data_IF_303840746067
#
_entry.id   IF_303840746067
#
_cell.length_a   1.000
_cell.length_b   1.000
_cell.length_c   1.000
_cell.angle_alpha   90.00
_cell.angle_beta   90.00
_cell.angle_gamma   90.00
#
_symmetry.space_group_name_H-M   'P 1'
#
loop_
_entity.id
_entity.type
_entity.pdbx_description
1 polymer ?
#
# COMPACT_ATOMS: atom_id res chain seq x y z
N UNK A 1 -6.21 -27.05 10.19
CA UNK A 1 -7.47 -28.23 8.85
C UNK A 1 -7.26 -28.16 7.53
N UNK A 2 -7.48 -29.03 6.87
CA UNK A 2 -6.84 -29.07 5.55
C UNK A 2 -7.71 -27.89 4.82
N UNK A 3 -6.36 -27.13 3.93
CA UNK A 3 -6.96 -26.41 3.18
C UNK A 3 -6.18 -26.60 1.93
N UNK A 4 -7.08 -25.71 0.59
CA UNK A 4 -6.25 -25.49 -0.67
C UNK A 4 -6.70 -24.30 -1.32
N UNK A 5 -5.88 -24.16 -2.38
CA UNK A 5 -5.90 -22.92 -3.35
C UNK A 5 -5.99 -23.38 -4.55
N UNK A 6 -7.01 -23.68 -5.47
CA UNK A 6 -7.59 -23.77 -6.59
C UNK A 6 -6.92 -22.14 -7.56
N UNK A 7 -6.49 -22.64 -8.74
CA UNK A 7 -6.05 -21.34 -9.80
C UNK A 7 -7.08 -21.45 -11.07
N UNK A 8 -7.17 -20.47 -11.59
CA UNK A 8 -7.97 -20.32 -12.52
C UNK A 8 -7.92 -20.94 -13.75
N UNK A 9 -6.51 -21.69 -13.95
CA UNK A 9 -5.77 -22.62 -15.20
C UNK A 9 -5.94 -23.86 -14.41
N UNK A 10 -6.53 -24.02 -13.53
CA UNK A 10 -6.81 -25.69 -13.23
C UNK A 10 -5.63 -26.14 -12.38
N UNK A 11 -4.41 -25.35 -11.86
CA UNK A 11 -3.73 -25.97 -10.72
C UNK A 11 -4.43 -25.93 -9.25
N UNK A 12 -3.70 -26.53 -8.41
CA UNK A 12 -4.18 -26.75 -7.28
C UNK A 12 -3.09 -27.12 -6.30
N UNK A 13 -2.87 -26.39 -5.28
CA UNK A 13 -1.82 -26.45 -4.16
C UNK A 13 -2.60 -26.52 -2.72
N UNK A 14 -2.24 -27.88 -2.20
CA UNK A 14 -2.91 -28.25 -0.97
C UNK A 14 -1.90 -28.07 0.30
N UNK A 15 -2.63 -27.35 1.24
CA UNK A 15 -2.09 -27.43 2.53
C UNK A 15 -2.47 -27.66 3.91
N UNK A 16 -2.37 -26.71 4.88
CA UNK A 16 -2.85 -26.59 5.80
C UNK A 16 -3.54 -25.05 6.26
N UNK A 17 -4.66 -25.39 6.42
CA UNK A 17 -5.49 -23.69 6.71
C UNK A 17 -5.41 -23.27 8.30
N UNK A 18 -5.15 -21.99 8.52
CA UNK A 18 -5.10 -21.40 9.49
C UNK A 18 -5.94 -20.04 9.28
N UNK A 19 -5.86 -19.47 10.53
CA UNK A 19 -7.17 -18.11 10.61
C UNK A 19 -8.25 -18.40 10.61
N UNK A 20 -9.06 -17.75 9.88
CA UNK A 20 -10.34 -18.17 9.96
C UNK A 20 -10.80 -19.59 8.68
N UNK A 21 -11.78 -20.55 8.95
CA UNK A 21 -12.18 -21.32 8.51
C UNK A 21 -13.16 -20.21 7.29
N UNK A 22 -13.62 -21.14 5.93
CA UNK A 22 -14.13 -21.02 4.62
C UNK A 22 -13.76 -20.65 3.80
N UNK A 23 -13.89 -20.02 2.94
CA UNK A 23 -13.58 -19.49 1.30
C UNK A 23 -13.45 -18.03 1.21
N UNK A 24 -12.24 -17.82 0.71
CA UNK A 24 -11.73 -16.42 -0.20
C UNK A 24 -11.58 -16.73 -1.81
N UNK A 25 -11.14 -15.10 -2.15
CA UNK A 25 -10.98 -15.56 -3.48
C UNK A 25 -10.39 -14.41 -3.84
N UNK A 26 -9.84 -14.01 -4.79
CA UNK A 26 -8.91 -12.74 -5.57
C UNK A 26 -8.06 -12.69 -6.44
N UNK A 27 -7.36 -11.92 -6.75
CA UNK A 27 -6.09 -12.12 -7.62
C UNK A 27 -4.67 -12.54 -6.12
N UNK A 28 -4.13 -13.95 -7.14
CA UNK A 28 -3.10 -14.35 -6.44
C UNK A 28 -1.91 -13.74 -6.85
N UNK A 29 -1.29 -12.40 -5.89
CA UNK A 29 0.11 -11.71 -5.94
C UNK A 29 1.24 -12.20 -5.08
N UNK A 30 1.90 -12.17 -5.33
CA UNK A 30 3.40 -12.51 -4.38
C UNK A 30 4.15 -11.61 -3.86
N UNK A 31 4.51 -11.20 -2.50
CA UNK A 31 5.32 -10.34 -1.98
C UNK A 31 6.75 -10.73 -1.87
N UNK A 32 7.81 -10.08 -1.69
CA UNK A 32 9.12 -10.63 -1.31
C UNK A 32 9.80 -9.98 -0.20
N UNK A 33 9.38 -9.00 0.56
CA UNK A 33 9.74 -8.84 1.84
C UNK A 33 9.95 -10.00 2.33
N UNK A 34 11.02 -9.80 3.47
CA UNK A 34 11.20 -10.53 4.31
C UNK A 34 10.87 -10.43 5.97
N UNK A 35 10.32 -9.14 6.05
CA UNK A 35 9.29 -8.71 7.63
C UNK A 35 8.25 -7.69 6.89
N UNK A 36 6.82 -7.46 8.20
CA UNK A 36 6.16 -6.92 7.63
C UNK A 36 4.73 -7.40 7.21
N UNK A 37 4.32 -8.56 7.89
CA UNK A 37 3.47 -9.51 7.26
C UNK A 37 2.23 -8.79 7.89
N UNK A 38 2.40 -8.20 9.34
CA UNK A 38 1.38 -7.17 9.43
C UNK A 38 1.03 -6.15 8.58
N UNK A 39 1.47 -5.10 8.16
CA UNK A 39 1.73 -3.86 7.63
C UNK A 39 1.47 -4.19 6.53
N UNK A 40 1.89 -5.64 5.65
CA UNK A 40 1.54 -5.89 4.14
C UNK A 40 -0.45 -6.33 4.68
N UNK A 41 -0.43 -6.84 5.30
CA UNK A 41 -2.03 -7.44 5.58
C UNK A 41 -2.91 -6.61 5.69
N UNK A 42 -2.53 -5.16 6.35
CA UNK A 42 -3.47 -3.84 6.69
C UNK A 42 -3.11 -3.02 5.57
N UNK A 43 -2.13 -3.47 4.77
CA UNK A 43 -2.29 -2.28 3.33
C UNK A 43 -3.35 -2.35 2.60
N UNK A 44 -4.68 -1.11 2.41
CA UNK A 44 -5.40 -1.43 1.41
C UNK A 44 -5.07 -1.43 0.71
N UNK A 45 -3.65 -0.90 -0.21
CA UNK A 45 -3.40 -1.48 -1.87
C UNK A 45 -3.59 -2.95 -1.94
N UNK A 46 -3.98 -4.00 -1.36
CA UNK A 46 -4.09 -5.35 -1.43
C UNK A 46 -5.60 -5.86 -1.39
N UNK A 47 -6.32 -4.64 -1.20
CA UNK A 47 -7.89 -4.86 -1.70
C UNK A 47 -8.09 -5.76 -2.58
N UNK A 48 -8.86 -6.92 -3.08
CA UNK A 48 -9.59 -7.93 -4.08
C UNK A 48 -7.98 -9.09 -4.31
N UNK A 49 -7.26 -9.20 -3.02
CA UNK A 49 -5.47 -10.00 -3.41
C UNK A 49 -5.63 -11.01 -2.41
N UNK A 50 -5.29 -11.67 -3.07
CA UNK A 50 -4.48 -13.01 -2.06
C UNK A 50 -3.01 -13.29 -2.07
N UNK A 51 -2.45 -12.85 -0.83
CA UNK A 51 -1.36 -12.82 -1.25
C UNK A 51 -0.12 -13.63 -0.78
N UNK A 52 0.84 -14.09 -1.59
CA UNK A 52 1.75 -15.15 -0.93
C UNK A 52 2.89 -14.30 -0.34
N UNK A 53 3.45 -14.45 0.46
CA UNK A 53 4.97 -14.06 1.16
C UNK A 53 5.75 -15.30 0.80
N UNK A 54 7.12 -15.01 0.23
CA UNK A 54 8.22 -15.53 -0.08
C UNK A 54 8.96 -15.78 0.99
N UNK A 55 8.56 -15.16 1.94
CA UNK A 55 9.70 -15.44 3.37
C UNK A 55 9.22 -16.67 3.78
N UNK A 56 9.72 -17.44 4.35
CA UNK A 56 9.78 -19.01 4.80
C UNK A 56 8.63 -18.95 5.72
N UNK A 57 8.77 -18.63 7.14
CA UNK A 57 8.43 -18.21 8.20
C UNK A 57 7.48 -17.53 8.71
N UNK A 58 6.08 -16.90 9.08
CA UNK A 58 5.56 -16.68 9.27
C UNK A 58 4.42 -16.06 10.16
N UNK A 59 4.36 -15.22 11.26
CA UNK A 59 3.24 -15.30 12.76
C UNK A 59 4.36 -15.56 13.64
N UNK A 60 5.83 -15.40 13.67
CA UNK A 60 6.50 -15.53 14.43
C UNK A 60 7.09 -14.55 15.54
N UNK A 61 6.79 -12.77 15.43
CA UNK A 61 6.62 -12.06 16.31
C UNK A 61 5.21 -11.85 16.17
N UNK A 62 4.05 -12.26 15.96
CA UNK A 62 2.68 -11.87 16.27
C UNK A 62 2.51 -10.45 15.53
N UNK A 63 1.15 -10.08 16.56
CA UNK A 63 0.57 -8.22 15.68
C UNK A 63 0.79 -7.58 16.70
N UNK A 64 0.93 -6.62 16.55
CA UNK A 64 0.28 -5.18 17.86
C UNK A 64 -0.25 -4.22 17.02
N UNK A 65 -0.91 -3.11 17.83
CA UNK A 65 -1.66 -2.34 16.76
C UNK A 65 -0.94 -1.18 16.52
N UNK A 66 0.15 -1.02 17.03
CA UNK A 66 1.56 -0.20 16.05
C UNK A 66 1.67 -0.16 14.62
N UNK A 67 1.55 -1.28 14.18
CA UNK A 67 2.00 -1.67 12.94
C UNK A 67 0.98 -2.29 11.91
N UNK A 68 -0.26 -1.31 12.68
CA UNK A 68 -1.13 -1.55 11.29
C UNK A 68 -0.85 -0.27 10.13
N UNK A 69 -1.45 -0.68 9.09
CA UNK A 69 -1.49 0.71 8.17
C UNK A 69 -2.69 0.85 8.02
N UNK A 70 -3.83 0.01 8.81
CA UNK A 70 -5.49 1.08 8.34
C UNK A 70 -6.25 -0.06 9.60
N UNK A 71 -7.34 0.43 9.89
CA UNK A 71 -7.98 -0.16 10.90
C UNK A 71 -8.51 -1.71 11.09
N UNK A 72 -8.19 -2.19 9.86
CA UNK A 72 -8.40 -3.89 9.88
C UNK A 72 -7.13 -4.59 8.26
N UNK A 73 -7.04 -5.62 8.41
CA UNK A 73 -6.42 -6.45 7.31
C UNK A 73 -7.47 -6.26 5.75
N UNK A 74 -6.83 -6.08 4.79
CA UNK A 74 -7.48 -6.05 3.43
C UNK A 74 -7.42 -6.81 2.16
N UNK A 75 -6.29 -7.62 2.59
CA UNK A 75 -6.12 -9.01 2.08
C UNK A 75 -7.09 -9.98 2.23
N UNK A 76 -7.43 -10.56 1.28
CA UNK A 76 -8.59 -11.32 0.74
C UNK A 76 -8.05 -12.85 1.94
N UNK A 77 -7.01 -13.02 1.58
CA UNK A 77 -6.22 -14.46 2.14
C UNK A 77 -4.76 -14.39 1.60
N UNK A 78 -4.45 -15.03 2.67
CA UNK A 78 -2.93 -15.23 3.38
C UNK A 78 -2.46 -16.82 2.73
N UNK A 79 -1.28 -16.84 1.90
CA UNK A 79 -0.52 -17.77 1.54
C UNK A 79 1.12 -17.86 1.98
N UNK A 80 1.50 -18.92 2.93
CA UNK A 80 3.35 -18.87 3.39
C UNK A 80 3.52 -20.26 2.97
N UNK A 81 4.93 -20.12 3.50
CA UNK A 81 5.46 -21.96 3.76
C UNK A 81 5.10 -22.44 4.92
N UNK A 82 5.62 -21.60 5.99
CA UNK A 82 5.07 -21.83 7.19
C UNK A 82 4.48 -20.66 8.02
N UNK A 83 3.69 -21.20 8.91
CA UNK A 83 2.93 -20.05 9.68
C UNK A 83 3.33 -20.57 11.50
N UNK A 84 3.74 -19.91 12.32
CA UNK A 84 4.26 -20.18 13.52
C UNK A 84 2.93 -20.07 14.18
N UNK A 85 2.62 -20.98 15.36
CA UNK A 85 1.72 -21.49 15.73
C UNK A 85 1.94 -20.15 17.27
N UNK A 86 3.36 -19.86 17.46
CA UNK A 86 3.42 -19.52 18.79
C UNK A 86 4.38 -18.01 18.35
N UNK A 87 3.78 -17.12 18.84
CA UNK A 87 4.50 -15.34 18.61
C UNK A 87 5.56 -15.06 19.44
N UNK A 88 6.83 -14.69 19.32
CA UNK A 88 8.10 -15.03 20.39
C UNK A 88 8.81 -13.64 19.93
N UNK A 89 8.38 -12.52 20.33
CA UNK A 89 8.84 -10.71 20.12
C UNK A 89 8.01 -10.08 21.49
N UNK A 90 8.57 -9.02 22.36
CA UNK A 90 8.46 -8.37 23.53
C UNK A 90 7.37 -7.44 22.98
N UNK A 91 6.89 -6.90 21.31
CA UNK A 91 6.02 -6.22 20.63
C UNK A 91 4.70 -6.96 20.68
N UNK A 92 4.69 -8.31 20.69
CA UNK A 92 3.84 -8.86 19.74
C UNK A 92 2.25 -8.55 21.51
N UNK A 93 1.54 -8.50 21.04
CA UNK A 93 -0.01 -7.95 21.66
C UNK A 93 -0.54 -9.35 21.24
N UNK A 94 -1.06 -9.39 20.46
CA UNK A 94 -1.56 -11.21 19.76
C UNK A 94 -0.74 -12.12 18.88
N UNK A 95 -1.34 -13.50 18.72
CA UNK A 95 -1.14 -14.26 17.94
C UNK A 95 -1.30 -13.45 17.10
N UNK A 96 -0.77 -13.97 15.77
CA UNK A 96 -0.94 -14.20 14.41
C UNK A 96 -2.26 -14.90 13.71
N UNK A 97 -2.40 -16.39 14.28
CA UNK A 97 -3.41 -17.09 14.04
C UNK A 97 -4.91 -16.45 14.41
N UNK A 98 -4.88 -16.01 15.75
CA UNK A 98 -5.80 -15.40 16.13
C UNK A 98 -6.66 -13.64 15.62
N UNK A 99 -5.66 -13.16 15.56
CA UNK A 99 -5.48 -12.04 14.52
C UNK A 99 -6.34 -12.41 13.18
N UNK A 100 -5.76 -13.12 12.29
CA UNK A 100 -6.03 -13.38 10.71
C UNK A 100 -7.92 -14.12 11.10
N UNK A 101 -8.23 -15.19 12.49
CA UNK A 101 -9.15 -15.32 12.34
C UNK A 101 -10.04 -14.45 12.65
N UNK A 102 -10.04 -13.27 13.98
CA UNK A 102 -10.95 -12.67 14.05
C UNK A 102 -11.36 -11.27 12.96
N UNK A 103 -10.54 -11.04 12.02
CA UNK A 103 -11.03 -10.48 10.68
C UNK A 103 -11.16 -11.62 9.55
N UNK A 104 -11.30 -12.23 9.92
CA UNK A 104 -11.87 -13.62 8.58
C UNK A 104 -10.95 -13.49 7.63
N UNK A 105 -9.87 -13.44 7.99
CA UNK A 105 -9.02 -14.10 6.54
C UNK A 105 -8.22 -15.19 7.25
N UNK A 106 -8.75 -16.49 5.95
CA UNK A 106 -8.00 -17.49 6.03
C UNK A 106 -6.52 -17.29 5.66
N UNK A 107 -6.27 -18.53 6.41
CA UNK A 107 -4.34 -18.64 5.73
C UNK A 107 -4.43 -19.88 5.33
N UNK A 108 -3.79 -20.31 4.05
CA UNK A 108 -2.71 -21.38 3.69
C UNK A 108 -1.55 -21.32 3.55
N UNK A 109 -1.11 -22.64 4.34
CA UNK A 109 0.43 -22.82 5.16
C UNK A 109 0.51 -24.40 4.41
N UNK A 110 2.09 -24.50 4.92
CA UNK A 110 2.25 -25.83 4.38
C UNK A 110 2.35 -25.90 2.71
N UNK A 111 2.69 -25.15 1.58
CA UNK A 111 2.43 -25.64 0.60
C UNK A 111 3.97 -25.11 0.06
N UNK A 112 3.97 -25.74 -1.45
CA UNK A 112 5.41 -25.29 -2.05
C UNK A 112 5.41 -23.63 -2.95
N UNK A 113 5.11 -22.26 -1.82
CA UNK A 113 5.27 -21.04 -2.40
C UNK A 113 6.57 -20.87 -3.13
N UNK A 114 6.96 -21.41 -3.47
CA UNK A 114 8.24 -21.43 -4.49
C UNK A 114 7.78 -21.85 -5.64
N UNK A 115 7.18 -22.65 -6.10
CA UNK A 115 6.33 -23.21 -6.59
C UNK A 115 5.70 -22.31 -7.34
N UNK A 116 4.69 -21.71 -6.81
CA UNK A 116 3.22 -21.15 -6.76
C UNK A 116 3.65 -19.38 -7.33
N UNK A 117 5.24 -19.26 -6.55
CA UNK A 117 5.58 -17.85 -7.37
C UNK A 117 6.57 -18.12 -8.63
N UNK A 118 7.21 -19.07 -9.06
CA UNK A 118 7.61 -19.44 -10.32
C UNK A 118 6.46 -19.30 -11.33
N UNK A 119 5.07 -20.09 -11.04
CA UNK A 119 4.29 -19.83 -11.90
C UNK A 119 3.26 -18.81 -12.52
N UNK A 120 3.29 -18.28 -11.24
CA UNK A 120 2.98 -16.49 -11.51
C UNK A 120 3.61 -15.73 -12.00
N UNK A 121 4.73 -16.03 -11.92
CA UNK A 121 6.03 -14.86 -12.63
C UNK A 121 5.53 -15.17 -14.25
N UNK A 122 5.93 -17.14 -14.57
CA UNK A 122 5.69 -16.93 -16.01
C UNK A 122 4.41 -17.17 -16.77
N UNK A 123 3.08 -17.07 -16.14
CA UNK A 123 1.82 -17.28 -16.71
C UNK A 123 0.92 -15.45 -16.04
N UNK A 124 1.57 -14.93 -15.11
CA UNK A 124 1.16 -13.67 -14.60
C UNK A 124 0.11 -13.70 -13.14
N UNK A 125 -0.07 -12.65 -12.82
CA UNK A 125 -1.07 -12.51 -11.83
C UNK A 125 -2.19 -13.33 -12.29
N UNK A 126 -2.93 -14.45 -11.22
CA UNK A 126 -4.30 -15.39 -11.63
C UNK A 126 -4.49 -15.37 -10.50
N UNK A 127 -6.03 -15.42 -10.44
CA UNK A 127 -7.46 -15.34 -10.22
C UNK A 127 -7.35 -16.72 -9.27
N UNK A 128 -7.79 -17.11 -8.06
CA UNK A 128 -7.83 -18.34 -7.38
C UNK A 128 -8.92 -17.97 -5.98
N UNK A 129 -9.04 -18.92 -5.47
CA UNK A 129 -10.15 -19.27 -4.20
C UNK A 129 -9.03 -20.25 -3.33
N UNK A 130 -9.11 -19.68 -1.95
CA UNK A 130 -8.71 -20.29 -0.64
C UNK A 130 -9.73 -21.14 -0.27
N UNK A 131 -9.93 -22.36 0.06
CA UNK A 131 -11.10 -23.22 0.66
C UNK A 131 -10.39 -24.09 1.78
N UNK A 132 -11.24 -24.34 2.57
CA UNK A 132 -11.10 -25.34 3.65
C UNK A 132 -12.36 -26.30 3.83
N UNK A 133 -12.67 -26.23 2.85
CA UNK A 133 -13.61 -27.05 2.05
C UNK A 133 -13.15 -27.81 1.13
N UNK A 134 -12.23 -29.36 1.10
CA UNK A 134 -11.45 -29.59 0.30
C UNK A 134 -12.47 -30.73 -0.99
N UNK A 135 -13.70 -31.03 -0.78
CA UNK A 135 -14.63 -32.19 -1.16
C UNK A 135 -14.40 -31.87 -2.87
N UNK A 136 -14.28 -30.60 -3.25
CA UNK A 136 -14.53 -30.19 -4.73
C UNK A 136 -13.93 -29.53 -5.16
N UNK A 137 -12.53 -29.67 -5.58
CA UNK A 137 -11.41 -29.03 -6.00
C UNK A 137 -12.03 -28.36 -7.64
N UNK A 138 -12.50 -28.86 -8.30
CA UNK A 138 -13.09 -28.78 -9.92
C UNK A 138 -13.85 -27.48 -9.72
N UNK A 139 -15.00 -27.57 -8.82
CA UNK A 139 -16.21 -26.85 -7.99
C UNK A 139 -15.05 -25.10 -7.93
N UNK A 140 -14.10 -25.56 -7.49
CA UNK A 140 -13.38 -24.32 -6.54
C UNK A 140 -12.64 -23.41 -8.08
N UNK A 141 -12.16 -24.42 -8.89
CA UNK A 141 -11.54 -23.74 -10.34
C UNK A 141 -12.58 -22.91 -11.14
N UNK A 142 -13.69 -23.70 -11.33
CA UNK A 142 -14.52 -22.43 -11.65
C UNK A 142 -15.38 -21.59 -11.17
N UNK A 143 -14.81 -21.51 -9.56
CA UNK A 143 -15.13 -20.41 -8.61
C UNK A 143 -13.83 -19.16 -9.20
N UNK A 144 -12.72 -19.69 -9.52
CA UNK A 144 -11.51 -18.82 -9.45
C UNK A 144 -11.82 -18.59 -11.40
N UNK A 145 -12.22 -19.14 -11.53
CA UNK A 145 -12.32 -18.45 -13.48
C UNK A 145 -13.55 -17.29 -13.28
N UNK A 146 -14.26 -17.57 -12.34
CA UNK A 146 -15.90 -16.18 -12.44
C UNK A 146 -15.58 -15.63 -11.98
N UNK A 147 -13.97 -14.84 -11.10
CA UNK A 147 -13.59 -14.14 -10.40
C UNK A 147 -14.07 -12.77 -11.53
N UNK A 148 -14.43 -11.71 -11.00
CA UNK A 148 -14.40 -10.36 -11.84
C UNK A 148 -12.78 -10.08 -11.68
N UNK A 149 -12.18 -9.54 -12.99
CA UNK A 149 -10.60 -9.63 -12.77
C UNK A 149 -10.64 -7.74 -12.34
N UNK A 150 -9.64 -7.38 -11.57
CA UNK A 150 -9.46 -6.31 -11.23
C UNK A 150 -9.49 -4.94 -12.18
N UNK A 151 -8.79 -5.45 -13.51
CA UNK A 151 -9.03 -4.43 -14.89
C UNK A 151 -10.20 -3.94 -15.14
N UNK A 152 -10.12 -2.85 -14.71
CA UNK A 152 -11.84 -1.74 -14.90
C UNK A 152 -12.67 -1.76 -13.87
N UNK A 153 -11.88 -2.23 -12.32
CA UNK A 153 -12.51 -2.00 -11.20
C UNK A 153 -12.17 -0.80 -10.88
N UNK A 154 -13.18 0.04 -9.65
CA UNK A 154 -13.11 1.25 -8.92
C UNK A 154 -12.71 0.26 -7.77
N UNK A 155 -11.64 -0.07 -6.67
CA UNK A 155 -11.54 -0.12 -6.05
C UNK A 155 -10.97 0.72 -4.78
N UNK A 156 -10.30 2.01 -5.20
CA UNK A 156 -10.23 3.12 -4.42
C UNK A 156 -11.14 4.18 -3.42
N UNK A 157 -12.21 3.66 -4.60
CA UNK A 157 -14.00 3.95 -3.91
C UNK A 157 -14.04 2.93 -2.99
N UNK A 158 -13.85 1.87 -2.65
CA UNK A 158 -14.20 0.61 -2.07
C UNK A 158 -13.64 1.27 -0.62
N UNK A 159 -12.41 1.31 -0.41
CA UNK A 159 -11.46 1.34 0.85
C UNK A 159 -11.31 2.56 0.91
N UNK A 160 -11.71 3.58 0.18
CA UNK A 160 -11.60 5.26 0.80
C UNK A 160 -12.81 5.43 2.15
N UNK A 161 -11.95 6.18 2.83
CA UNK A 161 -12.66 6.85 4.11
C UNK A 161 -14.02 7.35 3.64
N UNK A 162 -15.28 7.39 4.29
CA UNK A 162 -16.66 7.89 4.01
C UNK A 162 -16.95 9.89 4.23
N UNK A 163 -15.74 9.77 5.17
CA UNK A 163 -16.03 11.50 5.71
C UNK A 163 -14.53 12.13 5.69
N UNK A 164 -14.45 13.54 5.96
CA UNK A 164 -13.43 14.12 6.11
C UNK A 164 -12.91 14.00 7.47
N UNK A 165 -11.71 14.09 7.70
CA UNK A 165 -11.02 13.71 9.31
C UNK A 165 -9.49 14.47 9.24
N UNK A 166 -9.49 15.39 10.32
CA UNK A 166 -7.80 15.60 10.54
C UNK A 166 -7.20 14.46 11.14
N UNK A 167 -5.96 14.10 10.56
CA UNK A 167 -5.48 12.91 11.46
C UNK A 167 -4.28 13.48 12.64
N UNK A 168 -4.90 12.66 13.85
CA UNK A 168 -3.98 13.02 15.16
C UNK A 168 -3.58 12.00 15.51
N UNK A 169 -2.48 12.18 15.57
CA UNK A 169 -0.84 10.99 15.95
C UNK A 169 -1.58 9.96 16.95
N UNK A 170 -1.73 11.17 18.41
CA UNK A 170 -2.08 10.53 19.61
C UNK A 170 -3.35 9.45 19.30
N UNK A 171 -4.42 9.93 18.51
CA UNK A 171 -5.70 9.17 18.22
C UNK A 171 -5.84 8.00 17.61
N UNK A 172 -4.32 7.51 16.94
CA UNK A 172 -4.27 6.08 16.17
C UNK A 172 -4.65 5.27 16.72
N UNK A 173 -4.62 5.10 18.60
CA UNK A 173 -5.34 3.89 19.22
C UNK A 173 -6.67 4.22 19.00
N UNK A 174 -7.47 4.83 18.42
CA UNK A 174 -8.87 4.77 18.68
C UNK A 174 -9.79 5.15 17.56
N UNK A 175 -8.79 5.05 16.27
CA UNK A 175 -9.42 5.14 14.91
C UNK A 175 -9.34 3.62 14.67
N UNK A 176 -9.56 2.69 14.81
CA UNK A 176 -9.84 1.16 14.85
C UNK A 176 -11.37 0.88 14.84
N UNK A 177 -11.93 1.39 15.57
CA UNK A 177 -13.28 1.70 15.78
C UNK A 177 -13.78 -0.05 16.17
N UNK A 178 -12.90 -0.92 16.81
CA UNK A 178 -12.94 -2.05 17.35
C UNK A 178 -13.09 -1.73 18.71
N UNK A 179 -14.44 -1.89 19.63
CA UNK A 179 -14.98 -1.36 20.90
C UNK A 179 -14.58 -2.42 22.04
N UNK A 180 -13.39 -3.17 21.72
CA UNK A 180 -12.76 -4.53 22.29
C UNK A 180 -11.45 -3.74 22.96
N UNK A 181 -10.67 -2.65 21.84
CA UNK A 181 -9.63 -2.41 22.23
C UNK A 181 -9.92 -1.55 23.17
N UNK A 182 -10.76 -0.69 23.28
CA UNK A 182 -11.14 0.64 24.56
C UNK A 182 -10.95 0.38 25.97
N UNK A 183 -10.40 -0.75 26.72
CA UNK A 183 -10.77 -1.21 27.61
C UNK A 183 -9.46 -1.41 28.45
N UNK A 184 -7.86 -1.25 27.30
CA UNK A 184 -6.77 -1.92 28.22
C UNK A 184 -6.14 -1.10 28.69
N UNK A 185 -5.59 -0.69 29.97
CA UNK A 185 -4.92 0.17 30.39
C UNK A 185 -3.43 0.13 29.70
N UNK A 186 -3.00 1.03 28.92
CA UNK A 186 -1.70 1.22 29.21
C UNK A 186 -0.42 0.94 29.75
N UNK A 187 -0.20 0.19 30.40
CA UNK A 187 1.40 0.11 30.85
C UNK A 187 2.36 0.52 30.51
N UNK A 188 2.90 1.68 30.57
CA UNK A 188 3.71 2.46 30.01
C UNK A 188 5.05 2.09 30.90
N UNK A 189 5.76 0.77 30.20
CA UNK A 189 7.07 0.43 30.35
C UNK A 189 8.06 0.89 29.69
N UNK A 190 8.68 1.84 29.85
CA UNK A 190 9.71 2.28 28.87
C UNK A 190 11.06 1.66 28.78
N UNK A 191 11.44 1.30 27.57
CA UNK A 191 13.19 0.57 27.39
C UNK A 191 13.78 1.55 26.32
N UNK A 192 14.15 2.02 26.89
CA UNK A 192 15.26 2.81 25.63
C UNK A 192 15.90 2.08 24.43
N UNK A 193 15.46 1.90 23.58
CA UNK A 193 16.07 1.77 22.27
C UNK A 193 16.38 2.68 21.71
N UNK A 194 17.73 2.80 21.59
CA UNK A 194 18.54 3.95 20.47
C UNK A 194 17.73 3.87 19.28
N UNK A 195 16.74 4.83 18.97
CA UNK A 195 16.46 5.84 17.65
C UNK A 195 17.79 6.33 17.87
N UNK A 196 18.55 6.29 16.68
CA UNK A 196 19.36 7.11 16.20
C UNK A 196 18.72 8.05 16.04
N UNK A 197 19.04 8.82 16.94
CA UNK A 197 18.18 10.63 17.49
C UNK A 197 18.71 11.30 15.74
N UNK A 198 18.21 11.13 14.66
CA UNK A 198 18.37 12.67 14.07
C UNK A 198 18.14 13.53 14.81
N UNK A 199 19.18 14.65 14.81
CA UNK A 199 19.18 15.52 15.68
C UNK A 199 17.92 16.03 15.58
N UNK A 200 17.37 16.48 16.77
CA UNK A 200 16.33 17.17 16.57
C UNK A 200 16.40 18.58 16.44
N UNK A 201 16.60 19.38 15.26
CA UNK A 201 16.98 20.65 15.04
C UNK A 201 15.25 21.05 15.81
N UNK A 202 15.41 22.28 16.64
CA UNK A 202 14.16 22.86 16.83
C UNK A 202 13.64 23.20 15.49
N UNK A 203 12.40 22.28 15.30
CA UNK A 203 11.43 23.19 14.06
C UNK A 203 10.46 23.59 14.57
N UNK A 204 10.94 25.17 14.23
CA UNK A 204 9.13 26.01 13.94
C UNK A 204 8.67 25.34 13.26
N UNK A 205 7.47 24.93 13.82
CA UNK A 205 6.35 24.03 13.88
C UNK A 205 5.70 24.98 12.61
N UNK A 206 6.20 24.85 11.31
CA UNK A 206 5.77 24.59 9.97
C UNK A 206 4.16 24.65 10.29
N UNK A 207 3.19 25.51 10.00
CA UNK A 207 1.72 25.45 9.82
C UNK A 207 1.69 25.17 8.71
N UNK A 208 2.21 24.30 8.10
CA UNK A 208 1.46 23.91 7.06
C UNK A 208 0.56 22.78 6.99
N UNK A 209 -0.34 23.40 5.90
CA UNK A 209 -1.68 22.09 5.73
C UNK A 209 -1.81 21.75 4.46
N UNK A 210 -1.93 20.26 4.69
CA UNK A 210 -2.02 19.55 3.68
C UNK A 210 -3.49 19.20 3.55
N UNK A 211 -4.11 18.68 2.45
CA UNK A 211 -5.08 17.99 2.41
C UNK A 211 -4.68 16.19 1.53
N UNK A 212 -4.84 15.59 2.14
CA UNK A 212 -4.45 14.14 1.52
C UNK A 212 -5.74 13.53 1.27
N UNK A 213 -5.60 12.76 0.04
CA UNK A 213 -6.81 12.27 -0.90
C UNK A 213 -6.69 11.10 0.02
N UNK A 214 -7.53 9.96 0.39
CA UNK A 214 -8.05 8.96 0.63
C UNK A 214 -7.94 7.80 -0.01
N UNK A 215 -7.14 6.81 -0.95
CA UNK A 215 -7.83 5.86 -2.28
C UNK A 215 -7.21 4.75 -1.66
N UNK A 216 -7.30 4.63 -0.45
CA UNK A 216 -6.62 3.25 0.29
C UNK A 216 -5.03 4.07 0.69
N UNK A 217 -5.32 4.76 1.86
CA UNK A 217 -4.10 5.36 2.49
C UNK A 217 -3.95 4.73 3.84
N UNK A 218 -1.77 4.04 3.33
CA UNK A 218 -1.74 3.60 4.42
C UNK A 218 -1.57 5.11 5.67
N UNK A 219 -1.62 4.35 7.02
CA UNK A 219 -1.43 4.91 8.20
C UNK A 219 -0.10 5.70 7.82
N UNK A 220 0.94 4.98 8.05
CA UNK A 220 2.45 5.64 7.61
C UNK A 220 2.81 6.62 7.03
N UNK A 221 1.77 6.84 5.78
CA UNK A 221 2.12 8.29 4.96
C UNK A 221 1.65 9.56 5.76
N UNK A 222 0.52 9.20 6.40
CA UNK A 222 0.24 10.48 7.59
C UNK A 222 0.90 10.57 8.73
N UNK A 223 1.57 9.34 9.40
CA UNK A 223 2.61 9.43 9.93
C UNK A 223 4.05 10.79 9.19
N UNK A 224 4.21 9.79 8.26
CA UNK A 224 5.43 11.07 8.03
C UNK A 224 5.26 12.13 7.27
N UNK A 225 3.86 12.71 6.56
CA UNK A 225 3.68 14.43 6.90
C UNK A 225 3.23 14.88 7.96
N UNK A 226 3.21 14.33 8.99
CA UNK A 226 3.19 14.55 10.64
C UNK A 226 4.24 15.08 10.95
N UNK A 227 5.39 14.17 11.05
CA UNK A 227 6.72 14.08 11.45
C UNK A 227 7.61 15.47 10.60
N UNK A 228 6.90 16.07 9.10
CA UNK A 228 7.69 17.03 8.53
C UNK A 228 6.64 18.32 8.95
N UNK A 229 5.70 18.54 10.22
CA UNK A 229 5.36 19.42 10.62
C UNK A 229 4.37 19.54 9.85
N UNK A 230 3.42 19.03 9.27
CA UNK A 230 2.38 19.09 8.58
C UNK A 230 0.98 18.86 9.32
N UNK A 231 -0.15 19.29 9.34
CA UNK A 231 -1.64 19.53 9.63
C UNK A 231 -2.09 18.80 8.35
N UNK A 232 -2.20 17.44 8.95
CA UNK A 232 -3.43 16.83 7.77
C UNK A 232 -4.66 16.67 7.64
N UNK A 233 -5.48 17.13 6.69
CA UNK A 233 -6.65 16.45 6.26
C UNK A 233 -6.50 15.89 5.53
N UNK A 234 -7.45 14.48 6.18
CA UNK A 234 -7.93 13.55 4.63
C UNK A 234 -9.14 13.61 4.75
N UNK A 235 -9.73 13.39 2.99
CA UNK A 235 -10.94 13.67 2.33
C UNK A 235 -11.00 12.09 1.68
N UNK A 236 -12.29 12.39 1.13
CA UNK A 236 -12.77 10.89 0.54
C UNK A 236 -12.10 10.94 -0.93
N UNK A 237 -12.35 9.73 -1.72
CA UNK A 237 -11.82 9.64 -2.88
C UNK A 237 -12.30 10.48 -4.05
N UNK A 238 -13.44 10.67 -3.69
CA UNK A 238 -14.41 11.62 -4.83
C UNK A 238 -14.67 12.92 -4.19
N UNK A 239 -13.95 13.41 -3.66
CA UNK A 239 -14.28 14.87 -2.85
C UNK A 239 -13.88 15.95 -3.94
N UNK A 240 -15.04 16.75 -4.61
CA UNK A 240 -14.07 17.54 -5.51
C UNK A 240 -13.10 18.46 -5.16
N UNK A 241 -12.69 19.04 -6.35
CA UNK A 241 -11.28 19.63 -6.85
C UNK A 241 -11.94 21.05 -5.94
N UNK A 242 -13.10 22.10 -6.26
CA UNK A 242 -13.61 23.02 -4.92
C UNK A 242 -13.52 22.75 -3.81
N UNK A 243 -13.92 21.82 -3.14
CA UNK A 243 -14.29 21.30 -1.69
C UNK A 243 -12.80 21.43 -0.93
N UNK A 244 -11.50 20.89 -2.10
CA UNK A 244 -10.87 20.46 -1.04
C UNK A 244 -9.90 21.63 -1.23
N UNK A 245 -9.90 22.99 -2.57
CA UNK A 245 -9.27 24.16 -2.83
C UNK A 245 -9.88 25.22 -1.60
N UNK A 246 -10.87 24.92 -0.73
CA UNK A 246 -11.83 25.58 -0.41
C UNK A 246 -11.68 25.83 1.24
N UNK A 247 -10.88 24.29 1.51
CA UNK A 247 -9.86 24.07 2.55
C UNK A 247 -8.64 24.70 2.78
N UNK A 248 -7.86 25.63 2.12
CA UNK A 248 -6.97 26.35 1.29
C UNK A 248 -5.64 25.71 2.08
N UNK A 249 -5.65 24.35 1.47
CA UNK A 249 -4.21 23.76 1.78
C UNK A 249 -3.41 24.45 1.08
N UNK A 250 -1.93 24.28 1.52
CA UNK A 250 -0.58 24.21 1.37
C UNK A 250 0.01 23.40 -0.17
N UNK A 251 -0.81 22.25 0.31
CA UNK A 251 -0.16 21.12 -0.41
C UNK A 251 -1.49 20.15 -0.41
N UNK A 252 -1.43 19.14 -1.70
CA UNK A 252 -2.54 18.43 -1.90
C UNK A 252 -1.53 17.23 -1.74
N UNK A 253 -1.88 16.05 -1.07
CA UNK A 253 -1.15 14.75 -1.38
C UNK A 253 -2.27 13.52 -1.94
N UNK A 254 -2.05 13.23 -3.17
CA UNK A 254 -2.83 11.99 -3.37
C UNK A 254 -2.18 10.16 -2.73
N UNK A 255 -2.67 9.41 -2.01
CA UNK A 255 -2.31 8.08 -1.88
C UNK A 255 -1.93 7.30 -2.87
N UNK A 256 -1.50 6.40 -2.10
CA UNK A 256 -1.81 4.80 -2.35
C UNK A 256 -3.30 4.64 -2.54
N UNK A 257 -3.29 2.97 -3.32
CA UNK A 257 -4.81 2.52 -3.01
C UNK A 257 -4.68 1.29 -4.11
N UNK A 258 -5.59 0.61 -3.94
CA UNK A 258 -5.66 -0.86 -4.73
C UNK A 258 -6.40 -0.53 -6.55
N UNK A 259 -6.25 -1.19 -7.15
CA UNK A 259 -6.76 -1.32 -8.30
C UNK A 259 -6.45 -0.58 -9.71
N UNK A 260 -7.08 -0.37 -10.71
CA UNK A 260 -6.41 0.18 -11.72
C UNK A 260 -6.47 1.63 -11.58
N UNK A 261 -5.93 2.19 -12.36
CA UNK A 261 -5.77 4.28 -11.89
C UNK A 261 -7.08 4.40 -13.19
N UNK A 262 -7.75 3.83 -14.01
CA UNK A 262 -8.37 4.46 -15.47
C UNK A 262 -9.07 4.46 -14.53
N UNK A 263 -10.71 3.70 -13.95
CA UNK A 263 -12.22 4.06 -13.69
C UNK A 263 -12.07 5.32 -12.32
N UNK A 264 -10.85 5.68 -12.20
CA UNK A 264 -10.50 6.84 -11.46
C UNK A 264 -10.67 7.86 -11.79
N UNK A 265 -10.88 8.17 -12.88
CA UNK A 265 -11.18 9.57 -13.45
C UNK A 265 -11.92 10.61 -12.66
N UNK A 266 -12.51 10.47 -11.79
CA UNK A 266 -13.17 12.19 -10.76
C UNK A 266 -11.83 12.09 -10.30
N UNK A 267 -10.72 11.68 -9.97
CA UNK A 267 -9.49 11.80 -9.55
C UNK A 267 -8.59 12.63 -10.18
N UNK A 268 -8.66 12.01 -11.42
CA UNK A 268 -7.62 12.75 -13.04
C UNK A 268 -8.29 13.86 -12.91
N UNK A 269 -9.65 14.21 -12.82
CA UNK A 269 -10.38 15.43 -13.33
C UNK A 269 -9.93 16.51 -11.70
N UNK A 270 -9.69 16.15 -10.80
CA UNK A 270 -9.42 16.99 -9.65
C UNK A 270 -8.32 17.31 -9.85
N UNK A 271 -7.11 16.59 -10.01
CA UNK A 271 -5.96 16.88 -10.09
C UNK A 271 -5.55 17.77 -11.41
N UNK A 272 -6.00 17.76 -12.46
CA UNK A 272 -5.65 18.91 -13.55
C UNK A 272 -6.45 20.34 -12.85
N UNK A 273 -7.67 20.24 -12.24
CA UNK A 273 -7.77 21.15 -11.56
C UNK A 273 -6.85 22.06 -10.28
N UNK A 274 -5.79 21.37 -9.70
CA UNK A 274 -4.87 21.35 -9.10
C UNK A 274 -3.75 22.04 -9.63
N UNK A 275 -3.05 21.37 -10.68
CA UNK A 275 -2.17 22.00 -12.13
C UNK A 275 -2.00 23.47 -11.80
N UNK A 276 -0.95 24.25 -10.74
CA UNK A 276 -0.18 25.46 -10.98
C UNK A 276 -1.06 26.48 -9.74
N UNK A 277 -2.06 25.60 -9.15
CA UNK A 277 -2.74 26.44 -8.14
C UNK A 277 -2.05 26.03 -6.78
N UNK A 278 -1.96 24.57 -6.72
CA UNK A 278 -1.41 23.90 -5.14
C UNK A 278 0.14 23.11 -5.27
N UNK A 279 0.48 23.02 -4.74
CA UNK A 279 1.87 21.81 -4.69
C UNK A 279 0.96 20.63 -4.93
N UNK A 280 1.22 19.25 -5.65
CA UNK A 280 0.58 17.89 -5.90
C UNK A 280 1.99 17.03 -5.38
N UNK A 281 1.74 15.95 -4.42
CA UNK A 281 2.70 14.94 -4.25
C UNK A 281 1.69 13.94 -4.34
N UNK A 282 2.35 12.91 -4.96
CA UNK A 282 1.51 11.54 -5.40
C UNK A 282 2.37 10.50 -4.98
N UNK A 283 1.99 9.13 -4.47
CA UNK A 283 2.10 7.92 -4.44
C UNK A 283 1.64 6.84 -5.16
N UNK A 284 2.25 5.82 -5.74
CA UNK A 284 1.82 4.58 -5.87
C UNK A 284 0.19 5.21 -6.97
N UNK A 285 -0.67 4.62 -7.05
CA UNK A 285 -1.92 4.91 -7.35
C UNK A 285 -2.21 6.52 -7.60
N UNK A 286 -1.56 7.03 -6.53
CA UNK A 286 -1.64 8.53 -6.79
C UNK A 286 -0.88 9.28 -7.58
N UNK A 287 0.93 8.69 -8.12
CA UNK A 287 1.40 8.32 -8.80
C UNK A 287 0.92 8.31 -10.57
N UNK A 288 0.05 7.25 -10.51
CA UNK A 288 -0.66 6.46 -11.86
C UNK A 288 -1.69 7.82 -12.02
N UNK A 289 -2.30 8.34 -11.15
CA UNK A 289 -3.03 9.24 -11.72
C UNK A 289 -3.00 10.44 -11.98
N UNK A 290 -1.73 10.90 -11.38
CA UNK A 290 -0.50 12.32 -12.01
C UNK A 290 -0.32 12.09 -13.55
N UNK A 291 0.42 10.57 -13.62
CA UNK A 291 0.43 10.35 -15.22
C UNK A 291 -0.55 10.60 -16.20
N UNK A 292 -1.93 10.19 -15.63
CA UNK A 292 -3.14 10.53 -16.33
C UNK A 292 -3.49 11.53 -16.66
N UNK A 293 -3.41 12.47 -15.33
CA UNK A 293 -3.85 14.11 -15.38
C UNK A 293 -2.76 14.75 -16.16
N UNK A 294 -1.77 14.33 -16.53
CA UNK A 294 -0.35 14.41 -17.60
C UNK A 294 -0.86 14.34 -19.19
N UNK A 295 -1.83 13.45 -19.09
CA UNK A 295 -1.97 13.11 -20.66
C UNK A 295 -1.40 11.80 -21.28
N UNK A 296 -0.78 11.01 -20.10
CA UNK A 296 0.12 9.64 -20.39
C UNK A 296 -1.01 8.69 -20.11
N UNK A 297 -0.76 7.58 -20.30
CA UNK A 297 -1.06 6.19 -19.81
C UNK A 297 -1.14 4.96 -18.75
N UNK A 298 -1.64 4.04 -18.44
CA UNK A 298 -1.30 3.24 -18.08
C UNK A 298 -1.15 1.84 -18.31
N UNK A 299 -0.92 0.90 -17.82
CA UNK A 299 -0.73 -0.15 -18.35
C UNK A 299 -0.60 -1.13 -17.00
N UNK A 300 -1.24 -2.43 -17.31
CA UNK A 300 -0.45 -3.44 -16.35
C UNK A 300 0.61 -4.32 -16.35
N UNK A 301 1.20 -4.40 -15.51
CA UNK A 301 2.22 -4.87 -15.10
C UNK A 301 1.60 -6.58 -15.40
N UNK A 302 2.84 -7.57 -15.53
CA UNK A 302 2.40 -9.48 -15.90
C UNK A 302 2.38 -9.72 -14.52
N UNK A 303 3.18 -9.27 -13.51
CA UNK A 303 3.02 -10.11 -12.28
C UNK A 303 2.93 -8.88 -11.27
N UNK A 304 3.05 -7.64 -11.30
CA UNK A 304 3.54 -6.75 -10.25
C UNK A 304 4.43 -6.46 -9.64
N UNK A 305 4.93 -5.39 -9.16
CA UNK A 305 6.13 -5.38 -8.21
C UNK A 305 5.66 -5.32 -7.05
N UNK A 306 5.99 -6.36 -5.71
CA UNK A 306 5.64 -6.42 -4.60
C UNK A 306 6.72 -6.87 -4.08
N UNK A 307 7.53 -5.91 -2.97
CA UNK A 307 8.00 -6.54 -2.02
C UNK A 307 9.00 -5.11 -1.79
N UNK A 308 10.08 -5.16 -0.67
CA UNK A 308 11.17 -4.28 0.30
C UNK A 308 12.31 -4.40 -0.76
N UNK A 309 12.60 -4.85 -1.34
CA UNK A 309 13.89 -4.93 -2.19
C UNK A 309 14.23 -4.53 -3.71
N UNK A 310 13.36 -3.55 -4.60
CA UNK A 310 13.48 -3.37 -5.33
C UNK A 310 14.23 -2.13 -5.64
N UNK A 311 15.47 -2.11 -6.50
CA UNK A 311 16.78 -1.13 -6.93
C UNK A 311 16.08 -0.17 -7.56
N UNK A 312 15.81 1.37 -7.21
CA UNK A 312 15.29 2.16 -8.12
C UNK A 312 16.67 3.31 -8.29
N UNK A 313 16.88 3.70 -9.47
CA UNK A 313 17.90 4.97 -9.47
C UNK A 313 16.74 5.92 -9.64
N UNK A 314 17.13 7.63 -9.21
CA UNK A 314 17.21 8.48 -9.32
C UNK A 314 17.98 9.03 -10.22
N UNK A 315 17.47 9.56 -11.06
CA UNK A 315 18.09 10.23 -12.84
C UNK A 315 18.65 11.45 -12.44
N UNK A 316 18.09 12.23 -11.41
CA UNK A 316 19.13 13.21 -11.13
C UNK A 316 19.95 13.39 -10.33
N UNK A 317 19.83 12.44 -9.53
CA UNK A 317 21.50 12.34 -8.27
C UNK A 317 22.34 11.08 -9.15
N UNK A 318 21.40 10.20 -9.60
CA UNK A 318 22.21 9.20 -9.70
C UNK A 318 22.42 7.69 -8.97
N UNK A 319 22.05 7.90 -7.79
CA UNK A 319 21.77 7.10 -6.58
C UNK A 319 20.86 6.38 -6.69
N UNK A 320 20.90 5.12 -6.04
CA UNK A 320 20.16 3.80 -6.29
C UNK A 320 19.65 3.88 -4.99
N UNK A 321 18.58 3.85 -4.81
CA UNK A 321 18.10 3.29 -3.60
C UNK A 321 16.97 2.08 -3.00
N UNK A 322 16.89 1.46 -2.52
CA UNK A 322 15.94 0.45 -2.18
C UNK A 322 14.93 0.60 -1.84
N UNK A 323 14.07 -0.22 -2.85
CA UNK A 323 12.35 0.46 -2.10
C UNK A 323 11.16 -0.16 -2.42
N UNK A 324 10.35 -0.39 -1.38
CA UNK A 324 9.38 -0.31 -1.09
C UNK A 324 7.82 -0.76 -2.21
N UNK A 325 7.51 -1.45 -3.10
CA UNK A 325 6.68 -1.78 -3.88
C UNK A 325 5.20 -3.04 -3.59
N UNK A 326 4.35 -1.99 -4.08
CA UNK A 326 3.02 -2.85 -4.19
C UNK A 326 1.96 -2.55 -4.97
N UNK A 327 2.13 -2.48 -6.32
CA UNK A 327 1.51 -2.25 -7.88
C UNK A 327 1.16 -2.96 -8.58
N UNK A 328 0.19 -3.22 -9.69
CA UNK A 328 0.08 -4.09 -10.43
C UNK A 328 0.02 -3.45 -11.77
N UNK A 329 -0.04 -1.71 -11.91
CA UNK A 329 -0.17 -1.38 -12.93
C UNK A 329 1.47 -0.02 -12.82
N UNK A 330 1.44 0.42 -13.47
CA UNK A 330 2.59 0.99 -14.19
C UNK A 330 2.55 2.39 -15.19
N UNK A 331 2.84 3.38 -14.89
CA UNK A 331 3.28 4.55 -16.07
C UNK A 331 3.27 4.11 -17.65
N UNK A 332 3.06 4.58 -18.87
CA UNK A 332 3.87 4.18 -19.97
C UNK A 332 4.44 5.17 -19.89
N UNK A 333 6.26 5.41 -20.07
CA UNK A 333 6.84 6.24 -20.09
C UNK A 333 6.91 6.89 -21.80
N UNK A 334 6.81 6.13 -22.50
CA UNK A 334 6.55 6.41 -23.65
C UNK A 334 5.37 7.61 -23.92
N UNK A 335 4.38 7.85 -23.20
CA UNK A 335 3.24 8.38 -23.02
C UNK A 335 3.27 9.66 -22.57
N UNK A 336 4.34 10.01 -22.14
CA UNK A 336 4.16 11.08 -21.16
C UNK A 336 5.12 12.21 -22.28
N UNK A 337 4.88 13.63 -22.16
CA UNK A 337 5.28 14.74 -22.73
C UNK A 337 6.71 15.29 -22.47
N UNK A 338 7.47 14.67 -23.26
CA UNK A 338 8.98 14.83 -22.39
C UNK A 338 9.57 16.58 -22.53
N UNK A 339 8.57 16.88 -23.04
CA UNK A 339 8.38 18.76 -22.83
C UNK A 339 8.19 19.19 -22.15
N UNK A 340 7.45 19.04 -21.08
CA UNK A 340 6.75 18.72 -19.87
C UNK A 340 7.06 18.56 -19.13
N UNK A 341 7.23 16.98 -18.78
CA UNK A 341 7.62 15.99 -18.01
C UNK A 341 9.14 15.77 -17.58
N UNK A 342 9.67 15.62 -16.30
CA UNK A 342 10.69 14.85 -16.11
C UNK A 342 10.37 13.03 -15.79
N UNK A 343 11.40 12.26 -16.08
CA UNK A 343 11.07 10.84 -15.58
C UNK A 343 12.48 10.99 -14.94
N UNK A 344 11.99 10.87 -13.15
CA UNK A 344 13.01 11.10 -12.39
C UNK A 344 13.39 9.97 -11.51
N UNK A 345 12.54 8.74 -11.67
CA UNK A 345 13.15 7.39 -11.34
C UNK A 345 12.64 6.32 -12.04
N UNK A 346 13.74 5.24 -12.02
CA UNK A 346 13.58 3.95 -12.98
C UNK A 346 13.66 3.17 -11.81
N UNK A 347 12.84 1.97 -12.42
CA UNK A 347 13.47 0.54 -11.55
C UNK A 347 14.42 0.03 -12.26
N UNK A 348 15.53 -0.35 -12.02
CA UNK A 348 16.46 -1.35 -12.58
C UNK A 348 16.32 -2.96 -12.95
N UNK A 349 15.60 -3.06 -12.45
CA UNK A 349 14.96 -4.69 -12.78
C UNK A 349 14.59 -5.19 -14.36
N UNK A 350 13.48 -3.92 -14.15
CA UNK A 350 12.89 -4.24 -15.81
C UNK A 350 12.56 -2.47 -16.59
N UNK A 351 12.98 -1.62 -15.64
CA UNK A 351 13.38 -0.23 -16.44
C UNK A 351 11.55 0.53 -16.42
N UNK A 352 10.57 -0.31 -15.60
CA UNK A 352 9.78 0.62 -15.37
C UNK A 352 9.56 1.59 -14.79
N UNK A 353 9.12 3.24 -15.23
CA UNK A 353 8.82 4.23 -14.52
C UNK A 353 8.35 4.04 -13.51
N UNK A 354 9.53 4.65 -12.28
CA UNK A 354 9.14 4.95 -10.96
C UNK A 354 9.38 6.17 -10.19
N UNK A 355 8.91 7.38 -11.09
CA UNK A 355 8.57 8.51 -10.52
C UNK A 355 8.61 9.72 -12.02
N UNK A 356 8.08 10.84 -11.69
CA UNK A 356 7.75 11.81 -12.43
C UNK A 356 7.48 13.37 -11.71
N UNK A 357 8.42 14.73 -12.66
CA UNK A 357 8.14 15.79 -12.08
C UNK A 357 7.70 16.43 -13.00
N UNK A 358 6.58 17.72 -13.50
CA UNK A 358 6.24 18.30 -13.97
C UNK A 358 7.36 19.53 -14.28
N UNK A 359 8.30 19.71 -15.00
CA UNK A 359 9.59 20.95 -14.92
C UNK A 359 8.60 22.31 -14.50
N UNK A 360 7.96 22.94 -14.90
CA UNK A 360 7.88 24.36 -14.43
C UNK A 360 6.44 24.07 -13.20
N UNK A 361 5.42 23.06 -12.84
CA UNK A 361 4.47 23.02 -12.26
C UNK A 361 4.95 22.23 -10.55
N UNK A 362 4.11 22.94 -9.40
CA UNK A 362 4.97 22.06 -8.45
C UNK A 362 4.45 21.05 -8.30
N UNK A 363 4.40 19.57 -9.17
CA UNK A 363 3.75 18.25 -8.92
C UNK A 363 5.29 17.53 -9.26
N UNK A 364 5.16 16.24 -7.78
CA UNK A 364 6.19 15.24 -8.22
C UNK A 364 5.16 14.04 -7.76
N UNK A 365 5.38 12.61 -8.06
CA UNK A 365 5.19 11.36 -7.84
C UNK A 365 6.04 10.64 -8.26
N UNK A 366 5.83 9.56 -7.12
CA UNK A 366 6.80 8.32 -7.03
C UNK A 366 5.92 7.06 -7.31
N UNK A 367 6.01 5.96 -7.81
CA UNK A 367 5.51 4.56 -7.82
C UNK A 367 5.43 3.95 -6.57
N UNK A 368 6.33 3.79 -6.62
CA UNK A 368 7.15 3.14 -4.86
C UNK A 368 6.70 3.59 -3.63
N UNK A 369 6.62 3.11 -2.65
CA UNK A 369 6.08 3.76 -1.29
C UNK A 369 7.47 4.20 -0.32
N UNK A 370 8.11 5.15 -0.61
CA UNK A 370 8.65 6.06 0.33
C UNK A 370 8.50 6.08 2.09
N UNK A 371 7.51 6.04 2.16
CA UNK A 371 6.57 5.67 3.42
C UNK A 371 7.01 4.33 4.24
N UNK A 372 7.67 3.38 3.65
CA UNK A 372 8.00 2.10 3.77
C UNK A 372 6.63 1.29 4.79
N UNK A 373 6.87 0.75 5.62
CA UNK A 373 6.00 0.25 6.56
C UNK A 373 5.48 -1.24 5.53
N UNK A 374 6.05 -2.05 5.94
CA UNK A 374 7.65 -2.27 5.59
C UNK A 374 8.13 -2.10 4.69
N UNK A 375 9.62 -1.84 5.10
CA UNK A 375 10.40 -1.60 4.22
C UNK A 375 11.95 -0.95 4.10
N UNK A 376 12.43 -0.23 3.57
CA UNK A 376 13.68 0.23 3.63
C UNK A 376 12.90 1.82 3.88
N UNK A 377 14.44 2.68 4.21
CA UNK A 377 14.11 4.18 4.67
C UNK A 377 14.69 5.12 3.42
N UNK A 378 15.55 4.75 2.35
CA UNK A 378 16.09 5.45 1.70
C UNK A 378 15.43 7.02 0.91
N UNK A 379 14.28 6.53 0.55
CA UNK A 379 13.50 7.24 -0.09
C UNK A 379 12.26 8.19 1.05
N UNK A 380 12.58 8.54 2.39
CA UNK A 380 11.95 9.56 2.80
C UNK A 380 12.30 10.67 3.05
N UNK A 381 13.20 11.28 2.53
CA UNK A 381 13.51 12.43 2.18
C UNK A 381 12.60 13.03 1.29
N UNK A 382 11.57 12.28 0.30
CA UNK A 382 10.45 12.85 -0.75
C UNK A 382 9.42 13.97 0.20
N UNK A 383 9.48 13.19 0.89
CA UNK A 383 8.54 13.85 2.34
C UNK A 383 8.83 15.33 2.80
N UNK A 384 10.01 15.46 2.93
CA UNK A 384 10.77 16.42 3.16
C UNK A 384 10.56 17.61 2.27
N UNK A 385 11.35 16.99 0.69
CA UNK A 385 10.73 17.46 -0.57
C UNK A 385 9.49 18.11 -0.77
N UNK A 386 8.84 17.64 -0.28
CA UNK A 386 6.85 18.00 -0.98
C UNK A 386 6.83 19.52 0.39
N UNK A 387 7.50 19.24 1.52
CA UNK A 387 7.13 20.24 2.53
C UNK A 387 8.00 21.72 1.87
N UNK A 388 9.77 21.55 1.63
CA UNK A 388 9.91 22.74 1.01
C UNK A 388 9.72 22.97 -0.55
N UNK A 389 8.85 21.76 -1.41
CA UNK A 389 7.87 22.93 -2.77
C UNK A 389 7.00 23.47 -1.82
N UNK A 390 5.90 23.41 -0.88
CA UNK A 390 5.13 23.78 -0.28
C UNK A 390 5.36 25.29 0.53
N UNK A 391 7.01 25.05 0.67
CA UNK A 391 7.30 26.50 1.42
C UNK A 391 7.45 27.20 0.29
N UNK A 392 8.09 26.60 -0.74
CA UNK A 392 8.18 27.74 -1.32
C UNK A 392 7.79 28.72 -2.72
N UNK A 393 6.19 27.80 -2.39
CA UNK A 393 5.12 27.67 -3.22
C UNK A 393 4.42 29.38 -2.48
N UNK A 394 4.83 29.00 -1.71
CA UNK A 394 4.06 30.22 -0.41
C UNK A 394 4.60 31.88 -0.79
N UNK A 395 6.42 31.78 -0.89
CA UNK A 395 6.79 32.88 -0.97
C UNK A 395 7.02 33.83 -2.06
#
# INVERSE_FOLDING_TARGET
MQAILALEDGRIFRGHGYGSPGECQGEVVFNTSLTGYQEIATDPSYAGQIVVLTNPQIGNYGTNQADNESAKPYIEGLIVREFSPISSNWRSEQVTDEYMERYSVPVLAEIDTRALVRHLRTHGVMRGVISTDVSDPDALVAKARAIRKMDGTDLARVVSTKSIYTFDQEDTRNQTGDPLLASSPAQSAGCPIHDAASPRHGWETSNLHVVAYDFGIKTNILRMLTREGCRVTVVPAETTAKDVLDLKPDGVFLSNGPGDPEPVDYAVRAIRKFLGRVPVFGICLGHQLCGLALGGKTYKLKFGHHGGNHPVRNNSTGKVEITAHNHNFAVDPDSINANEVELTHVDLNDQTLEGLRHKTLPLFSVQYHPEAAPGPHDSHYLFHDFRQMMEEWKG
#
